data_IF_850902512750
#
_entry.id   IF_850902512750
#
_cell.length_a   1.000
_cell.length_b   1.000
_cell.length_c   1.000
_cell.angle_alpha   90.00
_cell.angle_beta   90.00
_cell.angle_gamma   90.00
#
_symmetry.space_group_name_H-M   'P 1'
#
loop_
_entity.id
_entity.type
_entity.pdbx_description
1 polymer ?
#
# COMPACT_ATOMS: atom_id res chain seq x y z
N UNK A 1 -2.74 15.39 11.98
CA UNK A 1 -3.19 14.49 11.80
C UNK A 1 -2.06 13.52 10.98
N UNK A 2 -0.90 12.27 11.04
CA UNK A 2 -0.52 11.92 9.92
C UNK A 2 -0.66 11.06 8.98
N UNK A 3 -0.23 11.42 7.81
CA UNK A 3 -0.80 10.17 6.66
C UNK A 3 0.63 10.04 6.01
N UNK A 4 0.29 8.37 5.32
CA UNK A 4 1.30 8.27 4.44
C UNK A 4 0.82 8.36 3.44
N UNK A 5 1.52 9.14 2.28
CA UNK A 5 1.30 9.24 0.88
C UNK A 5 2.28 7.93 -0.11
N UNK A 6 1.06 7.10 -1.11
CA UNK A 6 2.00 6.27 -1.56
C UNK A 6 1.44 6.61 -3.01
N UNK A 7 2.03 7.46 -4.34
CA UNK A 7 2.20 7.79 -5.25
C UNK A 7 2.64 7.25 -6.77
N UNK A 8 3.48 6.47 -6.61
CA UNK A 8 4.01 5.12 -7.57
C UNK A 8 2.76 5.10 -8.25
N UNK A 9 1.34 4.87 -8.56
CA UNK A 9 0.44 4.05 -9.23
C UNK A 9 -0.02 4.73 -10.63
N UNK A 10 0.61 3.56 -11.55
CA UNK A 10 -0.03 3.87 -12.83
C UNK A 10 -0.74 2.95 -13.37
N UNK A 11 -2.03 3.31 -14.51
CA UNK A 11 -2.27 2.91 -15.17
C UNK A 11 -2.41 1.09 -15.38
N UNK A 12 -3.28 0.33 -15.88
CA UNK A 12 -3.48 -0.80 -15.49
C UNK A 12 -2.32 -1.46 -14.37
N UNK A 13 -2.88 -1.44 -13.04
CA UNK A 13 -1.86 -1.96 -11.72
C UNK A 13 -1.63 -3.34 -12.06
N UNK A 14 -0.27 -3.19 -11.40
CA UNK A 14 0.16 -4.99 -11.53
C UNK A 14 0.37 -5.37 -10.10
N UNK A 15 0.00 -6.58 -9.83
CA UNK A 15 0.23 -7.33 -8.63
C UNK A 15 1.37 -6.45 -7.85
N UNK A 16 2.26 -6.35 -7.90
CA UNK A 16 3.60 -6.28 -7.55
C UNK A 16 3.85 -4.78 -7.09
N UNK A 17 2.95 -4.07 -7.46
CA UNK A 17 2.63 -2.28 -7.22
C UNK A 17 1.48 -2.53 -6.23
N UNK A 18 0.63 -3.47 -6.34
CA UNK A 18 -0.33 -3.82 -5.22
C UNK A 18 0.36 -4.22 -3.87
N UNK A 19 1.39 -5.00 -3.77
CA UNK A 19 2.09 -5.39 -2.85
C UNK A 19 3.21 -4.71 -2.16
N UNK A 20 3.49 -3.31 -3.41
CA UNK A 20 4.24 -2.11 -2.74
C UNK A 20 3.34 -1.45 -2.01
N UNK A 21 2.19 -1.01 -2.27
CA UNK A 21 1.35 -0.21 -1.97
C UNK A 21 1.04 -1.28 0.19
N UNK A 22 0.24 -2.21 -0.38
CA UNK A 22 0.53 -2.62 0.98
C UNK A 22 1.53 -2.95 2.13
N UNK A 23 3.12 -3.03 1.59
CA UNK A 23 3.66 -2.82 2.58
C UNK A 23 4.12 -1.53 3.09
N UNK A 24 3.36 -0.37 2.10
CA UNK A 24 3.72 0.80 2.34
C UNK A 24 2.31 1.35 3.71
N UNK A 25 1.51 0.65 3.81
CA UNK A 25 0.45 0.41 4.71
C UNK A 25 0.63 -0.32 5.85
N UNK A 26 1.15 -1.43 5.63
CA UNK A 26 1.70 -1.76 7.10
C UNK A 26 2.41 -1.44 7.44
N UNK A 27 3.68 -1.05 6.90
CA UNK A 27 5.04 -0.09 7.50
C UNK A 27 4.68 1.06 8.67
N UNK A 28 3.49 2.03 8.06
CA UNK A 28 2.98 3.10 8.17
C UNK A 28 1.96 2.98 9.64
N UNK A 29 1.25 1.33 9.31
CA UNK A 29 0.67 0.90 10.25
C UNK A 29 -0.93 1.71 10.67
N UNK A 30 -1.64 2.01 8.82
CA UNK A 30 -2.27 2.67 9.07
C UNK A 30 -3.63 1.97 9.22
N UNK A 31 -4.32 3.25 9.37
CA UNK A 31 -5.75 2.69 10.24
C UNK A 31 -6.97 2.65 9.24
N UNK A 32 -6.72 3.37 8.22
CA UNK A 32 -7.25 3.88 6.86
C UNK A 32 -6.62 3.61 5.43
N UNK A 33 -7.52 3.55 4.39
CA UNK A 33 -6.83 3.26 3.17
C UNK A 33 -7.21 4.74 1.89
N UNK A 34 -7.20 5.37 1.54
CA UNK A 34 -7.79 6.45 0.90
C UNK A 34 -7.43 6.42 -0.27
N UNK A 35 -7.84 6.27 -1.43
CA UNK A 35 -7.60 5.98 -2.87
C UNK A 35 -7.75 7.51 -3.25
N UNK A 36 -7.08 8.41 -4.48
CA UNK A 36 -7.33 9.56 -5.02
C UNK A 36 -7.00 9.58 -6.15
N UNK A 37 -7.65 9.79 -7.08
CA UNK A 37 -7.54 9.59 -8.78
C UNK A 37 -8.69 8.90 -9.38
N UNK A 38 -8.07 8.35 -10.61
CA UNK A 38 -8.98 7.27 -11.70
C UNK A 38 -9.34 6.05 -10.90
N UNK A 39 -9.25 5.36 -12.00
CA UNK A 39 -9.90 4.01 -11.94
C UNK A 39 -8.65 2.82 -11.43
N UNK A 40 -7.37 3.50 -11.90
CA UNK A 40 -6.41 2.56 -11.49
C UNK A 40 -5.42 2.54 -9.85
N UNK A 41 -5.74 4.42 -9.17
CA UNK A 41 -5.67 4.11 -7.53
C UNK A 41 -6.66 3.55 -6.55
N UNK A 42 -8.14 3.45 -7.39
CA UNK A 42 -9.30 3.06 -6.24
C UNK A 42 -9.05 1.43 -6.47
N UNK A 43 -8.79 0.52 -7.83
CA UNK A 43 -8.27 -0.21 -7.85
C UNK A 43 -7.10 -1.38 -7.20
N UNK A 44 -6.16 -0.52 -7.32
CA UNK A 44 -5.04 -0.88 -6.81
C UNK A 44 -5.11 -0.90 -5.12
N UNK A 45 -6.00 0.33 -4.90
CA UNK A 45 -6.59 0.72 -3.33
C UNK A 45 -7.62 -0.82 -2.44
N UNK A 46 -8.40 -1.16 -3.90
CA UNK A 46 -9.24 -2.25 -3.12
C UNK A 46 -8.61 -3.82 -3.43
N UNK A 47 -7.23 -3.82 -4.13
CA UNK A 47 -6.54 -5.28 -4.30
C UNK A 47 -5.88 -4.91 -2.75
N UNK A 48 -5.00 -3.66 -2.38
CA UNK A 48 -4.18 -3.73 -1.28
C UNK A 48 -5.16 -4.25 -0.01
N UNK A 49 -6.35 -3.57 -0.08
CA UNK A 49 -7.33 -3.83 1.29
C UNK A 49 -7.75 -5.52 1.16
N UNK A 50 -7.76 -6.51 0.00
CA UNK A 50 -8.61 -7.78 -0.22
C UNK A 50 -6.87 -8.37 0.26
N UNK A 51 -5.67 -8.19 -0.27
CA UNK A 51 -4.94 -9.14 -0.26
C UNK A 51 -4.38 -9.66 0.46
N UNK A 52 -3.95 -10.90 1.00
CA UNK A 52 -4.28 -11.07 1.82
C UNK A 52 -2.65 -11.34 2.78
N UNK A 53 -2.15 -11.23 4.09
CA UNK A 53 -0.84 -10.30 4.91
C UNK A 53 0.05 -11.69 3.68
N UNK A 54 0.08 -12.60 3.61
CA UNK A 54 1.08 -13.98 3.12
C UNK A 54 1.55 -13.41 1.65
N UNK A 55 0.68 -12.71 0.75
CA UNK A 55 1.00 -12.14 -0.15
C UNK A 55 1.93 -10.79 -0.27
N UNK A 56 2.32 -9.99 0.75
CA UNK A 56 3.22 -9.19 0.78
C UNK A 56 4.64 -9.44 1.22
N UNK A 57 5.55 -8.99 0.70
CA UNK A 57 6.78 -9.40 1.56
C UNK A 57 6.85 -8.68 2.62
N UNK A 58 7.35 -9.55 4.12
CA UNK A 58 7.48 -9.14 5.55
C UNK A 58 7.36 -7.44 5.53
N UNK A 59 6.89 -6.57 6.09
CA UNK A 59 7.17 -5.22 6.29
C UNK A 59 8.65 -4.96 6.51
N UNK A 60 9.16 -4.37 5.90
CA UNK A 60 10.63 -4.05 6.73
C UNK A 60 10.78 -3.79 7.93
N UNK A 61 11.88 -4.53 9.10
CA UNK A 61 11.64 -4.40 10.14
C UNK A 61 12.30 -2.78 10.44
N UNK A 62 11.41 -1.71 11.29
CA UNK A 62 11.63 -0.47 11.18
C UNK A 62 13.23 -0.58 11.81
N UNK A 63 14.03 -0.38 11.46
CA UNK A 63 15.08 -0.18 11.54
C UNK A 63 15.33 0.98 12.84
N UNK A 64 15.81 0.17 14.14
CA UNK A 64 15.63 1.14 15.29
C UNK A 64 16.46 2.28 15.09
N UNK A 65 15.07 2.90 15.69
CA UNK A 65 14.82 4.77 15.40
C UNK A 65 16.32 5.01 16.80
N UNK A 66 17.44 5.25 16.71
CA UNK A 66 18.04 5.54 17.58
C UNK A 66 18.06 7.28 17.80
#
# INVERSE_FOLDING_TARGET
MAYQLFDGVYPNPTEALVQQGYAAYQAARCDYLIAFGGGSPIDTAKAIKISPPTLAPPPPTPASAK
#
